data_IF_596317633118
#
_entry.id   IF_596317633118
#
_cell.length_a   1.000
_cell.length_b   1.000
_cell.length_c   1.000
_cell.angle_alpha   90.00
_cell.angle_beta   90.00
_cell.angle_gamma   90.00
#
_symmetry.space_group_name_H-M   'P 1'
#
loop_
_entity.id
_entity.type
_entity.pdbx_description
1 polymer ?
#
# COMPACT_ATOMS: atom_id res chain seq x y z
N UNK A 1 -7.54 10.86 -6.04
CA UNK A 1 -6.33 9.24 -5.60
C UNK A 1 -7.50 8.18 -6.10
N UNK A 2 -8.80 8.52 -6.34
CA UNK A 2 -9.80 7.36 -6.17
C UNK A 2 -9.71 6.65 -7.13
N UNK A 3 -9.20 7.43 -8.28
CA UNK A 3 -9.40 6.60 -9.92
C UNK A 3 -8.12 6.63 -10.58
N UNK A 4 -7.49 6.89 -9.59
CA UNK A 4 -5.40 6.27 -9.74
C UNK A 4 -5.47 4.98 -9.35
N UNK A 5 -4.32 4.26 -10.62
CA UNK A 5 -4.63 2.77 -10.73
C UNK A 5 -3.22 2.55 -10.04
N UNK A 6 -2.29 3.50 -9.67
CA UNK A 6 -0.98 3.51 -9.15
C UNK A 6 -0.85 4.53 -8.18
N UNK A 7 -0.13 4.34 -7.59
CA UNK A 7 0.54 5.92 -6.77
C UNK A 7 1.91 5.55 -6.15
N UNK A 8 2.75 6.52 -5.86
CA UNK A 8 3.99 6.39 -5.81
C UNK A 8 4.05 6.11 -4.23
N UNK A 9 5.16 5.53 -3.31
CA UNK A 9 5.40 5.64 -1.85
C UNK A 9 6.67 5.85 -1.79
N UNK A 10 6.95 6.01 -0.86
CA UNK A 10 8.50 6.08 -0.09
C UNK A 10 8.59 6.19 1.13
N UNK A 11 8.91 5.13 2.07
CA UNK A 11 8.72 5.08 3.44
C UNK A 11 10.46 6.18 3.77
N UNK A 12 10.08 6.36 4.98
CA UNK A 12 11.47 7.44 5.87
C UNK A 12 12.32 6.29 6.79
N UNK A 13 13.41 6.85 6.08
CA UNK A 13 14.40 6.50 7.16
C UNK A 13 14.46 6.86 8.34
N UNK A 14 15.71 5.38 9.52
CA UNK A 14 15.38 6.35 10.67
C UNK A 14 16.03 7.76 10.71
N UNK A 15 16.62 8.12 9.99
CA UNK A 15 17.09 9.87 10.10
C UNK A 15 16.25 10.72 9.81
N UNK A 16 14.76 10.13 9.00
CA UNK A 16 14.06 11.03 8.82
C UNK A 16 13.96 11.73 6.95
N UNK A 17 15.08 10.92 6.10
CA UNK A 17 15.10 11.26 4.90
C UNK A 17 14.37 9.85 3.85
N UNK A 18 13.45 10.41 3.30
CA UNK A 18 12.85 9.38 2.36
C UNK A 18 13.91 8.42 1.60
N UNK A 19 13.43 7.11 1.78
CA UNK A 19 13.93 6.28 1.01
C UNK A 19 13.26 6.18 -0.81
N UNK A 20 14.20 5.39 -1.67
CA UNK A 20 14.03 5.95 -3.40
C UNK A 20 12.28 5.59 -3.42
N UNK A 21 11.78 6.12 -4.28
CA UNK A 21 9.97 6.03 -4.85
C UNK A 21 9.88 4.39 -5.45
N UNK A 22 8.41 4.09 -5.25
CA UNK A 22 8.58 2.81 -5.58
C UNK A 22 6.30 3.18 -6.03
N UNK A 23 6.43 2.24 -7.55
CA UNK A 23 4.94 2.52 -7.38
C UNK A 23 4.48 1.55 -7.27
N UNK A 24 3.04 1.41 -6.74
CA UNK A 24 2.24 0.38 -6.11
C UNK A 24 1.09 0.50 -6.63
N UNK A 25 0.48 -0.69 -6.73
CA UNK A 25 -1.07 -0.35 -6.72
C UNK A 25 -1.80 -0.35 -5.84
N UNK A 26 -3.15 0.94 -5.69
CA UNK A 26 -3.90 0.80 -4.43
C UNK A 26 -5.33 0.42 -4.85
N UNK A 27 -6.11 0.58 -3.36
CA UNK A 27 -7.52 0.14 -3.74
C UNK A 27 -7.80 0.80 -2.12
N UNK A 28 -9.33 1.32 -2.75
CA UNK A 28 -9.93 2.11 -1.88
C UNK A 28 -11.16 1.03 -1.21
N UNK A 29 -11.82 1.20 -0.14
CA UNK A 29 -12.79 0.56 0.43
C UNK A 29 -13.06 0.92 1.62
N UNK A 30 -14.20 1.79 1.37
CA UNK A 30 -15.01 2.53 1.68
C UNK A 30 -14.05 4.24 2.24
N UNK A 31 -13.64 4.63 3.32
CA UNK A 31 -13.25 5.71 3.16
C UNK A 31 -11.45 5.28 3.71
N UNK A 32 -11.19 4.26 3.69
CA UNK A 32 -9.52 3.90 3.94
C UNK A 32 -8.88 3.92 2.32
N UNK A 33 -7.56 3.58 2.16
CA UNK A 33 -6.59 3.55 0.74
C UNK A 33 -6.01 2.13 1.89
N UNK A 34 -5.78 0.91 0.88
CA UNK A 34 -5.05 -0.24 1.33
C UNK A 34 -4.06 -0.11 -0.16
N UNK A 35 -3.03 -0.75 0.76
CA UNK A 35 -1.65 -1.28 -0.87
C UNK A 35 -1.39 -2.80 -0.27
N UNK A 36 -0.64 -3.49 -0.86
CA UNK A 36 -0.03 -4.65 -0.49
C UNK A 36 1.42 -4.52 -1.23
N UNK A 37 2.80 -5.38 -1.00
CA UNK A 37 3.90 -5.94 -1.29
C UNK A 37 3.56 -6.97 -1.60
N UNK A 38 3.38 -7.11 -3.48
CA UNK A 38 3.48 -8.42 -4.31
C UNK A 38 4.87 -9.68 -3.64
N UNK A 39 5.95 -9.10 -3.53
CA UNK A 39 6.52 -9.88 -2.31
C UNK A 39 6.50 -10.09 -1.35
N UNK A 40 5.78 -10.02 -0.38
CA UNK A 40 5.35 -10.27 0.49
C UNK A 40 6.10 -9.02 1.82
N UNK A 41 6.58 -9.57 3.05
CA UNK A 41 7.13 -8.84 4.30
C UNK A 41 8.71 -9.36 3.80
N UNK A 42 9.30 -9.39 2.83
CA UNK A 42 10.59 -9.90 2.45
C UNK A 42 10.92 -8.63 1.28
N UNK A 43 9.81 -7.65 0.54
CA UNK A 43 10.33 -6.73 -0.54
C UNK A 43 11.11 -5.76 0.73
N UNK A 44 11.81 -4.92 -0.14
CA UNK A 44 12.59 -3.79 0.50
C UNK A 44 11.98 -2.44 1.00
N UNK A 45 10.91 -2.25 0.28
CA UNK A 45 10.08 -1.26 0.64
C UNK A 45 9.44 -1.53 1.66
N UNK A 46 9.09 -2.74 1.89
CA UNK A 46 7.99 -3.32 2.97
C UNK A 46 8.48 -3.26 4.13
N UNK A 47 10.41 -3.86 3.98
CA UNK A 47 11.02 -4.50 5.56
C UNK A 47 11.23 -2.53 5.80
N UNK A 48 11.59 -1.27 5.13
CA UNK A 48 11.69 0.00 4.96
C UNK A 48 10.60 0.56 5.73
N UNK A 49 9.33 0.00 5.75
CA UNK A 49 8.04 0.93 6.37
C UNK A 49 7.88 0.29 7.77
N UNK A 50 8.46 -1.87 7.95
CA UNK A 50 8.54 -2.12 9.14
C UNK A 50 9.51 -1.53 10.47
N UNK A 51 10.80 -0.65 9.37
CA UNK A 51 11.23 -0.10 10.29
C UNK A 51 10.81 1.20 11.20
N UNK A 52 9.86 1.57 10.28
CA UNK A 52 9.70 3.60 11.18
C UNK A 52 7.61 3.46 11.01
N UNK A 53 7.35 3.10 9.91
CA UNK A 53 6.16 3.03 9.58
C UNK A 53 5.41 4.35 9.23
N UNK A 54 6.18 5.56 8.48
CA UNK A 54 5.85 6.54 7.99
C UNK A 54 6.52 6.45 7.00
N UNK A 55 5.92 7.40 6.13
CA UNK A 55 6.39 7.92 4.95
C UNK A 55 5.77 9.05 4.17
N UNK A 56 5.55 8.95 2.50
CA UNK A 56 4.86 9.66 1.83
C UNK A 56 4.69 9.08 0.54
N UNK A 57 3.42 9.56 0.02
CA UNK A 57 2.84 9.16 -0.85
C UNK A 57 2.35 10.12 -2.08
N UNK A 58 2.11 9.86 -3.36
CA UNK A 58 2.09 10.90 -4.48
C UNK A 58 1.37 9.92 -5.44
N UNK A 59 0.19 10.61 -5.75
CA UNK A 59 -1.22 10.25 -6.65
C UNK A 59 -1.83 11.20 -7.17
N UNK A 60 -1.94 11.51 -8.44
CA UNK A 60 -2.68 12.41 -8.95
C UNK A 60 -2.21 13.82 -9.03
N UNK A 61 -1.36 14.34 -8.51
CA UNK A 61 -0.59 15.38 -8.33
C UNK A 61 -0.59 15.65 -6.66
N UNK A 62 -1.09 15.12 -6.28
CA UNK A 62 -1.30 14.90 -4.51
C UNK A 62 -0.01 14.46 -4.22
N UNK A 63 1.07 15.25 -2.74
CA UNK A 63 1.51 14.39 -1.93
C UNK A 63 1.30 14.63 -0.52
N UNK A 64 0.93 13.58 0.10
CA UNK A 64 0.85 13.46 1.23
C UNK A 64 1.91 12.26 1.98
N UNK A 65 1.88 13.36 3.37
CA UNK A 65 2.60 12.46 4.59
C UNK A 65 1.42 11.51 4.96
N UNK A 66 2.16 10.36 5.66
CA UNK A 66 1.59 9.29 5.72
C UNK A 66 1.68 8.10 6.61
N UNK A 67 1.11 7.41 7.58
CA UNK A 67 1.36 6.49 8.13
C UNK A 67 0.93 5.32 8.04
N UNK A 68 1.17 3.96 7.92
CA UNK A 68 1.19 2.89 7.34
C UNK A 68 0.70 1.51 8.57
N UNK A 69 -0.30 1.27 8.31
CA UNK A 69 -0.55 1.07 10.01
C UNK A 69 -1.17 -1.10 8.83
N UNK A 70 0.03 -1.77 9.98
CA UNK A 70 -0.24 -2.86 8.98
C UNK A 70 -2.25 -3.60 9.28
N UNK A 71 -2.79 -4.20 8.19
CA UNK A 71 -3.57 -4.61 8.77
C UNK A 71 -3.75 -6.87 7.91
N UNK A 72 -4.21 -7.02 9.01
CA UNK A 72 -3.91 -8.45 9.34
C UNK A 72 -5.49 -9.40 9.35
N UNK A 73 -7.00 -8.42 9.49
CA UNK A 73 -8.25 -8.82 9.82
C UNK A 73 -8.33 -9.65 8.29
N UNK A 74 -8.65 -11.16 8.92
CA UNK A 74 -8.90 -12.18 7.80
C UNK A 74 -10.09 -11.65 6.27
N UNK A 75 -11.20 -11.19 7.25
CA UNK A 75 -12.55 -10.83 6.75
C UNK A 75 -12.17 -9.06 5.88
N UNK A 76 -11.04 -8.40 6.68
CA UNK A 76 -11.23 -7.11 5.84
C UNK A 76 -10.54 -7.27 5.11
N UNK A 77 -9.27 -8.29 4.79
CA UNK A 77 -8.46 -8.60 3.57
C UNK A 77 -9.08 -9.61 2.60
N UNK A 78 -10.33 -10.21 2.70
CA UNK A 78 -10.97 -10.77 1.77
C UNK A 78 -11.50 -9.75 0.68
N UNK A 79 -12.31 -8.38 1.35
CA UNK A 79 -12.87 -7.44 1.31
C UNK A 79 -11.83 -6.73 0.28
N UNK A 80 -10.39 -6.64 0.58
CA UNK A 80 -9.91 -6.21 0.21
C UNK A 80 -8.66 -7.04 -1.60
N UNK A 81 -9.12 -8.24 -1.30
CA UNK A 81 -8.95 -8.89 -2.27
C UNK A 81 -9.91 -8.96 -3.63
N UNK A 82 -11.31 -8.79 -3.39
CA UNK A 82 -12.36 -8.86 -3.98
C UNK A 82 -12.28 -7.05 -4.86
N UNK A 83 -11.54 -6.16 -3.64
CA UNK A 83 -11.92 -4.74 -4.98
C UNK A 83 -10.46 -4.82 -5.67
N UNK A 84 -9.37 -5.42 -5.42
CA UNK A 84 -8.00 -5.38 -6.29
C UNK A 84 -8.36 -6.54 -7.45
N UNK A 85 -9.36 -7.20 -7.23
CA UNK A 85 -9.68 -8.63 -8.69
C UNK A 85 -11.00 -7.77 -9.70
N UNK A 86 -11.79 -6.48 -8.92
CA UNK A 86 -12.30 -5.95 -9.58
C UNK A 86 -11.49 -4.57 -10.42
N UNK A 87 -11.14 -3.82 -9.56
CA UNK A 87 -9.99 -3.19 -10.28
C UNK A 87 -8.89 -3.48 -11.22
N UNK A 88 -7.91 -4.01 -11.19
CA UNK A 88 -7.66 -4.73 -11.73
C UNK A 88 -7.51 -6.16 -12.81
N UNK A 89 -8.76 -6.05 -12.87
CA UNK A 89 -8.78 -7.36 -13.31
C UNK A 89 -8.49 -7.06 -15.34
N UNK A 90 -7.84 -6.28 -15.79
CA UNK A 90 -7.40 -6.41 -17.03
C UNK A 90 -6.27 -6.97 -17.04
N UNK A 91 -5.44 -7.22 -15.96
CA UNK A 91 -4.13 -7.69 -15.53
C UNK A 91 -4.32 -8.98 -14.56
N UNK A 92 -4.60 -10.19 -15.52
CA UNK A 92 -5.61 -10.94 -14.41
C UNK A 92 -3.91 -11.84 -13.77
N UNK A 93 -2.87 -11.58 -14.09
CA UNK A 93 -1.61 -12.62 -13.60
C UNK A 93 -0.72 -11.60 -12.29
N UNK A 94 -1.07 -10.51 -12.52
CA UNK A 94 -0.66 -9.09 -11.60
C UNK A 94 -1.28 -9.49 -10.43
N UNK A 95 -2.99 -9.29 -10.86
CA UNK A 95 -4.19 -9.17 -9.96
C UNK A 95 -3.86 -10.52 -8.72
N UNK A 96 -3.80 -11.94 -9.85
CA UNK A 96 -3.70 -12.88 -9.09
C UNK A 96 -2.12 -12.93 -8.07
N UNK A 97 -1.50 -12.06 -8.59
CA UNK A 97 -0.58 -11.81 -7.36
C UNK A 97 -0.28 -11.20 -6.40
N UNK A 98 -0.93 -10.20 -6.51
CA UNK A 98 -2.01 -9.20 -5.47
C UNK A 98 -2.42 -9.39 -4.63
N UNK A 99 -3.37 -10.97 -4.55
CA UNK A 99 -4.01 -11.02 -3.86
C UNK A 99 -3.57 -12.72 -3.20
N UNK A 100 -1.92 -13.28 -3.45
CA UNK A 100 -1.66 -14.54 -2.68
C UNK A 100 -1.96 -14.55 -1.30
N UNK A 101 -1.15 -15.58 -0.39
CA UNK A 101 -1.22 -15.31 0.22
C UNK A 101 -0.04 -14.22 1.10
N UNK A 102 1.40 -14.46 0.59
CA UNK A 102 2.30 -13.48 1.02
C UNK A 102 1.94 -12.37 0.49
N UNK A 103 1.14 -11.97 -0.41
CA UNK A 103 1.14 -10.32 -0.74
C UNK A 103 -0.07 -9.78 0.43
N UNK A 104 -1.01 -10.49 0.35
CA UNK A 104 -2.14 -10.62 1.41
C UNK A 104 -0.96 -10.39 3.07
N UNK A 105 -0.29 -11.22 3.69
CA UNK A 105 0.37 -11.16 4.70
C UNK A 105 1.31 -9.78 4.63
N UNK A 106 1.10 -8.90 3.46
CA UNK A 106 1.60 -7.30 3.62
C UNK A 106 0.87 -6.35 3.21
N UNK A 107 -0.53 -6.24 3.69
CA UNK A 107 -1.27 -5.35 3.39
C UNK A 107 -1.08 -4.35 4.76
N UNK A 108 -1.33 -2.89 4.37
CA UNK A 108 -1.20 -1.93 4.64
C UNK A 108 -2.12 -0.67 4.55
N UNK A 109 -2.97 -0.01 5.49
CA UNK A 109 -3.83 0.48 5.81
C UNK A 109 -2.98 2.36 5.59
N UNK A 110 -3.30 2.83 4.44
CA UNK A 110 -2.87 4.01 4.38
C UNK A 110 -3.36 5.28 5.42
N UNK A 111 -3.05 6.05 6.63
CA UNK A 111 -3.71 6.83 7.19
C UNK A 111 -2.93 8.24 7.21
N UNK A 112 -3.71 9.19 6.99
CA UNK A 112 -3.15 10.75 6.74
C UNK A 112 -2.11 11.01 8.27
N UNK A 113 -1.19 11.31 7.91
CA UNK A 113 -0.14 11.74 9.59
C UNK A 113 -0.35 13.40 9.49
N UNK A 114 -1.01 13.27 10.89
CA UNK A 114 -0.95 14.95 11.56
C UNK A 114 -0.17 15.31 11.96
N UNK A 115 0.31 16.26 11.32
CA UNK A 115 1.19 17.63 11.94
C UNK A 115 0.40 18.27 12.75
N UNK A 116 1.11 18.04 14.07
CA UNK A 116 0.85 18.83 15.57
C UNK A 116 1.76 19.85 15.29
#
# INVERSE_FOLDING_TARGET
IEKAEELEIASLRQDGTLRSRRIIWVVRLGDELYIRSVLGRTSDWFRGVQSRHEGRIWAGGVEKDVTFLEESDPALNDRIDAVYRAKYRRYPADAAAIISPEARSATLRLVARQVS
#
